data_IF_376716522756
#
_entry.id   IF_376716522756
#
_cell.length_a   1.000
_cell.length_b   1.000
_cell.length_c   1.000
_cell.angle_alpha   90.00
_cell.angle_beta   90.00
_cell.angle_gamma   90.00
#
_symmetry.space_group_name_H-M   'P 1'
#
loop_
_entity.id
_entity.type
_entity.pdbx_description
1 polymer ?
#
# COMPACT_ATOMS: atom_id res chain seq x y z
N UNK A 1 -4.65 8.62 -16.08
CA UNK A 1 -5.38 7.63 -15.47
C UNK A 1 -5.67 8.95 -14.65
N UNK A 2 -4.96 9.54 -13.46
CA UNK A 2 -5.46 10.32 -12.57
C UNK A 2 -6.19 12.01 -13.12
N UNK A 3 -5.64 12.23 -14.10
CA UNK A 3 -5.96 13.48 -15.10
C UNK A 3 -7.66 12.87 -15.48
N UNK A 4 -7.99 12.06 -15.88
CA UNK A 4 -9.02 12.08 -16.69
C UNK A 4 -10.18 11.60 -15.79
N UNK A 5 -9.66 11.11 -14.51
CA UNK A 5 -10.63 10.67 -13.22
C UNK A 5 -11.12 12.47 -12.85
N UNK A 6 -9.31 13.19 -12.39
CA UNK A 6 -10.18 14.51 -11.81
C UNK A 6 -11.15 15.31 -12.76
N UNK A 7 -10.85 15.01 -13.99
CA UNK A 7 -11.53 16.26 -15.19
C UNK A 7 -13.08 15.93 -15.22
N UNK A 8 -13.48 14.45 -14.96
CA UNK A 8 -15.06 13.41 -14.72
C UNK A 8 -15.30 14.03 -13.59
N UNK A 9 -14.61 13.89 -12.49
CA UNK A 9 -14.96 14.58 -10.93
C UNK A 9 -15.78 16.21 -11.03
N UNK A 10 -14.91 16.83 -11.74
CA UNK A 10 -15.09 18.29 -12.07
C UNK A 10 -15.93 18.48 -12.45
N UNK A 11 -16.14 17.79 -13.79
CA UNK A 11 -17.35 17.92 -14.92
C UNK A 11 -18.79 17.71 -13.98
N UNK A 12 -19.11 16.67 -12.94
CA UNK A 12 -20.27 15.94 -12.37
C UNK A 12 -20.69 16.98 -11.04
N UNK A 13 -19.10 17.37 -10.96
CA UNK A 13 -19.85 18.98 -9.40
C UNK A 13 -20.24 19.73 -10.32
N UNK A 14 -19.47 20.41 -11.19
CA UNK A 14 -20.29 21.37 -11.94
C UNK A 14 -21.16 21.32 -12.58
N UNK A 15 -21.72 20.18 -13.03
CA UNK A 15 -22.99 19.73 -13.21
C UNK A 15 -23.92 19.86 -11.93
N UNK A 16 -23.78 19.82 -11.28
CA UNK A 16 -24.59 20.31 -9.94
C UNK A 16 -25.19 18.28 -9.52
N UNK A 17 -24.26 17.33 -9.96
CA UNK A 17 -24.76 16.20 -10.01
C UNK A 17 -23.79 15.51 -8.45
N UNK A 18 -22.78 15.98 -7.85
CA UNK A 18 -22.22 15.64 -6.54
C UNK A 18 -21.85 17.16 -5.87
N UNK A 19 -22.54 17.03 -5.06
CA UNK A 19 -21.92 18.20 -3.87
C UNK A 19 -20.79 18.56 -3.46
N UNK A 20 -20.33 17.13 -3.13
CA UNK A 20 -19.22 17.13 -2.82
C UNK A 20 -18.10 15.87 -2.88
N UNK A 21 -16.86 16.08 -3.10
CA UNK A 21 -15.79 14.99 -3.25
C UNK A 21 -14.79 14.80 -2.74
N UNK A 22 -14.77 13.73 -2.08
CA UNK A 22 -13.40 12.83 -1.13
C UNK A 22 -13.01 11.92 -1.50
N UNK A 23 -11.52 11.94 -1.16
CA UNK A 23 -11.27 11.18 -1.86
C UNK A 23 -10.14 10.42 -0.20
N UNK A 24 -10.11 8.86 -0.67
CA UNK A 24 -9.87 8.13 0.51
C UNK A 24 -8.80 6.95 -0.03
N UNK A 25 -7.54 7.50 1.02
CA UNK A 25 -6.30 6.85 0.10
C UNK A 25 -5.42 6.82 1.13
N UNK A 26 -4.19 5.45 1.16
CA UNK A 26 -3.35 5.31 1.82
C UNK A 26 -2.27 6.47 1.95
N UNK A 27 -2.02 7.35 2.68
CA UNK A 27 -0.92 8.32 3.26
C UNK A 27 -0.38 7.84 3.85
N UNK A 28 1.30 8.03 2.98
CA UNK A 28 2.40 7.48 3.48
C UNK A 28 3.20 8.42 3.84
N UNK A 29 3.45 7.86 5.55
CA UNK A 29 4.17 8.51 6.22
C UNK A 29 5.59 7.73 6.70
N UNK A 30 5.77 6.28 6.50
CA UNK A 30 7.38 5.53 6.34
C UNK A 30 6.89 3.73 5.93
N UNK A 31 7.74 3.19 5.69
CA UNK A 31 7.71 2.48 5.18
C UNK A 31 6.83 0.97 6.09
N UNK A 32 6.95 1.68 7.62
CA UNK A 32 6.44 1.23 9.14
C UNK A 32 4.88 2.20 9.44
N UNK A 33 4.53 2.79 8.46
CA UNK A 33 3.57 3.67 9.09
C UNK A 33 2.66 4.50 8.01
N UNK A 34 1.42 3.57 7.16
CA UNK A 34 0.43 4.18 6.48
C UNK A 34 -0.53 4.08 7.52
N UNK A 35 -1.66 5.69 7.29
CA UNK A 35 -2.56 6.22 8.12
C UNK A 35 -3.39 6.00 6.53
N UNK A 36 -4.89 5.65 6.52
CA UNK A 36 -5.53 5.95 5.42
C UNK A 36 -6.57 7.24 5.89
N UNK A 37 -6.35 8.32 5.13
CA UNK A 37 -6.59 9.41 5.33
C UNK A 37 -8.31 9.79 4.22
N UNK A 38 -9.16 10.61 4.94
CA UNK A 38 -10.30 10.76 3.81
C UNK A 38 -9.67 12.70 3.94
N UNK A 39 -9.74 13.23 2.66
CA UNK A 39 -9.39 14.02 1.99
C UNK A 39 -11.04 14.55 1.47
N UNK A 40 -10.76 15.87 1.35
CA UNK A 40 -11.89 16.68 0.72
C UNK A 40 -11.52 17.42 -0.09
N UNK A 41 -11.96 17.44 -1.41
CA UNK A 41 -11.22 17.47 -2.58
C UNK A 41 -11.84 18.93 -3.73
N UNK A 42 -13.33 18.78 -3.17
CA UNK A 42 -13.99 19.51 -3.40
C UNK A 42 -15.35 19.68 -2.95
N UNK A 43 -16.13 20.83 -2.58
CA UNK A 43 -14.90 22.07 -3.05
C UNK A 43 -13.92 22.44 -2.01
N UNK A 44 -13.50 23.13 -2.78
CA UNK A 44 -11.95 23.51 -2.46
C UNK A 44 -12.19 24.85 -0.99
N UNK A 45 -11.35 24.29 0.08
CA UNK A 45 -11.33 25.02 1.57
C UNK A 45 -10.70 26.12 0.92
N UNK A 46 -10.78 27.13 1.67
CA UNK A 46 -10.12 28.39 1.61
C UNK A 46 -9.25 28.57 2.61
N UNK A 47 -7.93 28.72 2.64
CA UNK A 47 -7.21 28.73 3.48
C UNK A 47 -7.45 30.05 4.71
N UNK A 48 -7.36 29.50 5.80
CA UNK A 48 -7.28 30.81 6.68
C UNK A 48 -6.65 31.26 6.88
N UNK A 49 -5.34 31.99 6.70
CA UNK A 49 -4.68 32.99 6.89
C UNK A 49 -3.66 33.07 5.42
N UNK A 50 -4.01 33.45 4.73
CA UNK A 50 -3.05 34.19 3.56
C UNK A 50 -2.20 35.22 4.11
N UNK A 51 -0.70 35.59 4.16
CA UNK A 51 -0.93 36.68 4.40
C UNK A 51 -0.84 37.45 2.73
N UNK A 52 -1.62 38.49 3.12
CA UNK A 52 -1.65 39.17 1.42
C UNK A 52 -0.54 39.90 0.75
N UNK A 53 0.04 38.95 0.34
CA UNK A 53 1.37 39.39 -0.66
C UNK A 53 0.70 40.08 -2.20
N UNK A 54 0.70 41.65 -2.63
CA UNK A 54 0.42 42.03 -3.60
C UNK A 54 1.45 40.98 -4.76
N UNK A 55 0.96 40.54 -5.63
CA UNK A 55 1.35 39.60 -7.16
C UNK A 55 0.87 41.12 -8.38
N UNK A 56 1.76 41.24 -8.98
CA UNK A 56 1.52 41.74 -10.41
C UNK A 56 1.08 40.96 -11.28
N UNK A 57 -0.40 40.17 -12.07
CA UNK A 57 -0.47 39.83 -12.73
C UNK A 57 -0.03 40.24 -14.31
N UNK A 58 0.06 39.49 -15.22
CA UNK A 58 -0.05 39.78 -16.60
C UNK A 58 -1.71 39.39 -17.49
N UNK A 59 -1.98 38.85 -16.47
CA UNK A 59 -3.78 38.43 -16.69
C UNK A 59 -4.70 38.65 -15.93
N UNK A 60 -5.67 38.58 -16.06
CA UNK A 60 -6.83 38.92 -14.72
C UNK A 60 -6.69 38.11 -13.99
N UNK A 61 -6.70 38.47 -12.58
CA UNK A 61 -6.93 37.22 -11.83
C UNK A 61 -7.55 36.06 -11.77
N UNK A 62 -9.08 37.04 -12.28
CA UNK A 62 -9.93 35.86 -12.08
C UNK A 62 -9.58 34.48 -13.31
N UNK A 63 -8.99 35.18 -14.73
CA UNK A 63 -8.74 34.36 -15.64
C UNK A 63 -7.80 33.43 -15.71
N UNK A 64 -6.34 33.96 -14.42
CA UNK A 64 -5.63 32.58 -14.30
C UNK A 64 -6.00 31.92 -13.08
N UNK A 65 -7.21 31.85 -12.28
CA UNK A 65 -7.67 31.48 -11.43
C UNK A 65 -8.62 29.84 -11.71
N UNK A 66 -9.15 30.73 -13.29
CA UNK A 66 -10.02 29.24 -13.98
C UNK A 66 -9.40 28.40 -14.36
N UNK A 67 -8.10 28.80 -15.00
CA UNK A 67 -7.41 27.67 -15.63
C UNK A 67 -6.41 26.75 -14.12
N UNK A 68 -5.91 27.02 -13.24
CA UNK A 68 -5.02 26.88 -11.74
C UNK A 68 -6.11 25.74 -11.21
N UNK A 69 -7.54 26.34 -11.22
CA UNK A 69 -8.20 25.47 -10.40
C UNK A 69 -8.69 24.12 -10.82
N UNK A 70 -8.78 23.55 -12.23
CA UNK A 70 -8.72 22.50 -12.54
C UNK A 70 -7.48 21.55 -12.50
N UNK A 71 -6.29 22.71 -12.66
CA UNK A 71 -4.83 21.66 -12.81
C UNK A 71 -4.38 21.29 -11.21
N UNK A 72 -4.96 22.06 -10.11
CA UNK A 72 -4.78 22.05 -8.97
C UNK A 72 -5.34 20.39 -8.18
N UNK A 73 -7.12 20.70 -9.15
CA UNK A 73 -7.61 19.11 -8.42
C UNK A 73 -7.32 17.87 -9.26
N UNK A 74 -6.73 18.28 -10.53
CA UNK A 74 -5.42 17.12 -11.00
C UNK A 74 -4.07 16.77 -10.13
N UNK A 75 -3.58 17.59 -9.96
CA UNK A 75 -2.51 17.10 -8.82
C UNK A 75 -3.00 17.01 -7.50
N UNK A 76 -4.25 17.20 -6.73
CA UNK A 76 -4.53 16.74 -5.90
C UNK A 76 -4.99 15.14 -6.16
N UNK A 77 -5.30 14.82 -6.85
CA UNK A 77 -5.93 12.95 -7.29
C UNK A 77 -3.88 12.76 -7.69
N UNK A 78 -3.83 13.28 -8.51
CA UNK A 78 -2.31 12.72 -8.86
C UNK A 78 -1.50 12.29 -7.43
N UNK A 79 -1.31 13.39 -6.04
CA UNK A 79 -0.67 13.00 -5.02
C UNK A 79 -1.18 11.92 -4.64
N UNK A 80 -2.29 12.26 -4.35
CA UNK A 80 -3.28 10.65 -3.25
C UNK A 80 -2.96 9.31 -4.16
N UNK A 81 -2.58 9.51 -5.44
CA UNK A 81 -2.42 7.92 -6.44
C UNK A 81 -0.74 7.34 -6.01
N UNK A 82 -0.03 8.71 -5.87
CA UNK A 82 1.48 8.25 -5.85
C UNK A 82 1.89 7.97 -4.20
N UNK A 83 0.66 8.73 -3.29
CA UNK A 83 0.98 8.18 -2.09
C UNK A 83 0.50 6.97 -1.46
N UNK A 84 -0.58 6.65 -2.13
CA UNK A 84 -1.11 5.73 -2.04
C UNK A 84 -0.68 4.11 -2.70
N UNK A 85 -0.06 4.62 -4.05
CA UNK A 85 1.00 3.35 -4.77
C UNK A 85 2.38 3.47 -3.63
N UNK A 86 2.93 4.05 -3.08
CA UNK A 86 4.16 3.81 -2.12
C UNK A 86 3.91 3.26 -0.54
N UNK A 87 2.44 3.84 -0.51
CA UNK A 87 2.06 2.83 0.98
C UNK A 87 1.74 1.55 0.50
N UNK A 88 1.42 1.13 -0.14
CA UNK A 88 0.89 -0.42 -0.91
C UNK A 88 2.13 -1.21 -0.95
N UNK A 89 3.34 0.03 -1.74
CA UNK A 89 4.61 -0.78 -1.73
C UNK A 89 5.41 -1.14 -0.33
N UNK A 90 5.21 -0.11 0.64
CA UNK A 90 5.92 -0.16 2.05
C UNK A 90 5.00 -1.14 2.48
N UNK A 91 3.44 -1.62 2.64
CA UNK A 91 2.73 -2.18 3.16
C UNK A 91 3.11 -4.16 2.91
N UNK A 92 3.38 -3.99 1.79
CA UNK A 92 3.72 -5.11 0.72
C UNK A 92 5.31 -5.87 0.94
N UNK A 93 5.65 -4.73 1.29
CA UNK A 93 7.71 -5.21 1.74
C UNK A 93 7.25 -5.75 3.17
N UNK A 94 6.81 -4.86 4.57
CA UNK A 94 6.38 -5.58 5.71
C UNK A 94 5.78 -6.49 5.67
N UNK A 95 4.70 -7.25 4.71
CA UNK A 95 3.76 -7.88 4.43
C UNK A 95 5.24 -9.19 4.20
N UNK A 96 5.56 -9.09 3.63
CA UNK A 96 6.63 -10.29 2.59
C UNK A 96 7.86 -10.77 4.01
N UNK A 97 8.37 -9.55 4.52
CA UNK A 97 9.22 -9.47 5.54
C UNK A 97 8.84 -10.56 6.41
N UNK A 98 7.90 -10.42 6.71
CA UNK A 98 6.97 -11.42 7.67
C UNK A 98 7.06 -12.68 7.46
N UNK A 99 5.91 -13.04 6.24
CA UNK A 99 6.51 -14.04 5.62
C UNK A 99 7.30 -15.03 5.47
N UNK A 100 8.82 -13.96 5.07
CA UNK A 100 10.03 -14.78 4.38
C UNK A 100 10.45 -15.53 6.13
N UNK A 101 10.15 -14.38 7.18
CA UNK A 101 10.88 -14.83 9.22
C UNK A 101 10.06 -15.94 8.77
N UNK A 102 8.51 -15.96 9.01
CA UNK A 102 7.90 -17.37 9.11
C UNK A 102 7.70 -18.69 8.87
N UNK A 103 8.35 -18.87 7.03
CA UNK A 103 8.73 -19.56 6.18
C UNK A 103 9.97 -19.64 7.05
N UNK A 104 11.04 -19.69 7.08
CA UNK A 104 12.37 -19.85 7.70
C UNK A 104 12.01 -20.84 8.84
N UNK A 105 11.02 -20.19 10.17
CA UNK A 105 11.35 -20.61 11.29
C UNK A 105 10.20 -21.69 10.83
N UNK A 106 9.22 -22.04 10.27
CA UNK A 106 8.74 -23.37 9.23
C UNK A 106 9.87 -24.36 8.95
N UNK A 107 10.80 -24.05 7.93
CA UNK A 107 11.54 -24.54 7.99
C UNK A 107 12.18 -25.34 8.80
N UNK A 108 12.83 -24.34 9.54
CA UNK A 108 13.57 -25.57 10.54
C UNK A 108 12.67 -26.22 11.28
N UNK A 109 11.42 -25.75 12.21
CA UNK A 109 10.36 -27.23 12.34
C UNK A 109 10.88 -28.35 11.62
N UNK A 110 10.34 -28.15 10.18
CA UNK A 110 10.36 -29.15 9.63
C UNK A 110 11.30 -30.00 9.18
N UNK A 111 13.00 -29.36 9.09
CA UNK A 111 14.06 -29.75 9.20
C UNK A 111 14.60 -30.95 10.38
N UNK A 112 14.45 -30.40 11.71
CA UNK A 112 14.29 -30.96 12.97
C UNK A 112 13.30 -32.19 13.08
N UNK A 113 11.85 -32.35 12.29
CA UNK A 113 11.13 -33.43 12.44
C UNK A 113 11.70 -34.24 11.31
N UNK A 114 12.70 -34.23 10.16
CA UNK A 114 12.81 -34.61 8.86
C UNK A 114 13.91 -35.61 9.82
N UNK A 115 14.70 -35.03 10.33
CA UNK A 115 16.19 -35.91 10.94
C UNK A 115 15.43 -36.85 12.02
N UNK A 116 14.58 -36.66 13.38
CA UNK A 116 13.59 -37.18 13.73
C UNK A 116 13.58 -38.56 13.13
N UNK A 117 12.30 -38.53 12.10
CA UNK A 117 11.87 -39.19 11.10
C UNK A 117 13.19 -40.11 10.68
N UNK A 118 14.09 -40.06 9.99
CA UNK A 118 15.28 -40.18 9.56
C UNK A 118 16.15 -41.24 10.65
N UNK A 119 16.53 -40.54 12.00
CA UNK A 119 17.10 -41.33 12.63
C UNK A 119 16.12 -42.73 13.22
N UNK A 120 14.42 -42.03 12.96
CA UNK A 120 13.98 -43.53 13.90
C UNK A 120 13.97 -44.36 12.50
N UNK A 121 13.81 -44.23 11.32
CA UNK A 121 14.02 -45.00 10.07
C UNK A 121 15.35 -45.97 9.81
N UNK A 122 16.31 -45.21 10.50
CA UNK A 122 17.96 -46.25 9.82
C UNK A 122 17.37 -47.28 11.59
N UNK A 123 17.40 -46.40 12.73
CA UNK A 123 16.88 -47.70 13.81
C UNK A 123 15.80 -48.66 13.61
N UNK A 124 14.68 -48.12 12.54
CA UNK A 124 14.09 -49.68 12.80
C UNK A 124 14.59 -50.48 11.60
N UNK A 125 15.48 -50.03 10.44
CA UNK A 125 16.10 -50.60 9.43
C UNK A 125 17.40 -51.50 10.02
N UNK A 126 17.74 -51.38 11.41
CA UNK A 126 18.67 -52.18 11.77
C UNK A 126 17.98 -53.23 12.89
N UNK A 127 17.16 -52.69 13.43
CA UNK A 127 16.31 -53.68 13.74
C UNK A 127 15.69 -54.76 13.51
N UNK A 128 15.36 -54.28 12.14
CA UNK A 128 14.78 -55.53 10.96
C UNK A 128 15.41 -56.29 10.98
N UNK A 129 16.78 -55.93 10.66
CA UNK A 129 18.16 -56.63 9.68
C UNK A 129 18.59 -57.74 10.82
N UNK A 130 18.62 -57.41 12.36
CA UNK A 130 19.37 -58.15 13.18
C UNK A 130 18.40 -58.75 13.70
N UNK A 131 17.13 -58.96 13.96
CA UNK A 131 15.65 -59.72 14.19
C UNK A 131 15.78 -60.54 12.88
N UNK A 132 15.87 -60.22 11.81
CA UNK A 132 15.91 -61.55 10.99
C UNK A 132 17.23 -62.29 10.29
N UNK A 133 18.14 -61.61 11.17
CA UNK A 133 19.64 -62.33 10.82
C UNK A 133 19.32 -63.46 12.31
N UNK A 134 18.92 -63.25 13.85
CA UNK A 134 18.52 -63.96 15.03
C UNK A 134 17.65 -65.10 14.62
N UNK A 135 16.59 -65.26 13.61
CA UNK A 135 15.49 -65.53 13.43
C UNK A 135 16.03 -67.08 12.64
N UNK A 136 17.44 -66.82 11.70
CA UNK A 136 18.18 -67.89 11.11
C UNK A 136 19.11 -69.27 12.29
N UNK A 137 19.16 -68.61 12.91
CA UNK A 137 20.07 -69.59 14.02
C UNK A 137 18.77 -70.53 14.97
#
# INVERSE_FOLDING_TARGET
DAERLARKLIERFTAGEVDSVYLIYNEFKSVLSQKVTLKKILPIAMPAAAAAREYIFEQPPMQMLEKLLPDFIVLQVLEAFLESAAAEQAARMTAMDAATTNAGEMIEKLTLYMNRVRQASITREIIEVVSGASALE
#
